data_IF_306724134650
#
_entry.id   IF_306724134650
#
_cell.length_a   1.000
_cell.length_b   1.000
_cell.length_c   1.000
_cell.angle_alpha   90.00
_cell.angle_beta   90.00
_cell.angle_gamma   90.00
#
_symmetry.space_group_name_H-M   'P 1'
#
loop_
_entity.id
_entity.type
_entity.pdbx_description
1 polymer ?
#
# COMPACT_ATOMS: atom_id res chain seq x y z
N UNK A 1 -17.05 -0.35 19.87
CA UNK A 1 -16.17 -1.81 20.19
C UNK A 1 -15.41 -2.62 19.25
N UNK A 2 -15.90 -2.69 17.39
CA UNK A 2 -15.69 -3.17 16.23
C UNK A 2 -14.56 -2.09 15.79
N UNK A 3 -14.87 -0.50 16.03
CA UNK A 3 -13.67 0.45 15.38
C UNK A 3 -12.57 0.77 16.58
N UNK A 4 -12.55 0.17 17.69
CA UNK A 4 -11.42 0.05 18.44
C UNK A 4 -10.56 -1.07 18.18
N UNK A 5 -10.94 -2.05 18.48
CA UNK A 5 -10.47 -2.99 17.43
C UNK A 5 -9.23 -3.34 16.41
N UNK A 6 -10.04 -2.69 15.55
CA UNK A 6 -9.57 -2.13 14.07
C UNK A 6 -8.27 -1.49 14.60
N UNK A 7 -8.32 -0.22 14.90
CA UNK A 7 -7.17 0.96 15.70
C UNK A 7 -6.51 -0.04 16.58
N UNK A 8 -6.74 -1.36 17.23
CA UNK A 8 -5.33 -1.82 18.07
C UNK A 8 -4.89 -2.56 17.16
N UNK A 9 -5.27 -3.25 16.39
CA UNK A 9 -4.91 -4.36 15.47
C UNK A 9 -4.13 -3.22 14.52
N UNK A 10 -4.46 -2.47 14.06
CA UNK A 10 -3.30 -1.66 13.20
C UNK A 10 -2.30 -1.12 13.92
N UNK A 11 -2.20 -0.32 15.04
CA UNK A 11 -1.64 0.17 15.90
C UNK A 11 -0.23 -0.92 16.41
N UNK A 12 -0.49 -2.92 16.49
CA UNK A 12 0.08 -3.58 17.14
C UNK A 12 0.97 -3.98 15.50
N UNK A 13 0.41 -4.02 14.71
CA UNK A 13 1.02 -4.16 13.64
C UNK A 13 2.08 -2.97 13.60
N UNK A 14 1.48 -1.45 13.31
CA UNK A 14 2.90 -0.60 13.52
C UNK A 14 3.73 -0.56 14.45
N UNK A 15 3.59 -1.13 15.52
CA UNK A 15 4.59 -1.21 16.55
C UNK A 15 5.54 -2.34 15.81
N UNK A 16 4.88 -3.70 15.71
CA UNK A 16 6.34 -4.88 15.15
C UNK A 16 6.88 -4.39 13.92
N UNK A 17 6.05 -3.34 12.86
CA UNK A 17 6.57 -2.97 11.64
C UNK A 17 8.10 -2.02 12.51
N UNK A 18 7.81 -0.72 12.85
CA UNK A 18 9.00 0.35 13.72
C UNK A 18 9.58 -0.65 14.36
N UNK A 19 9.58 -2.02 15.68
CA UNK A 19 10.52 -2.83 16.03
C UNK A 19 11.56 -3.48 14.97
N UNK A 20 10.56 -3.97 13.59
CA UNK A 20 11.77 -4.85 13.01
C UNK A 20 12.88 -3.47 11.96
N UNK A 21 11.96 -2.77 11.38
CA UNK A 21 12.95 -1.64 11.14
C UNK A 21 13.75 -0.70 12.18
N UNK A 22 13.67 -0.71 12.97
CA UNK A 22 14.33 -0.01 13.93
C UNK A 22 15.93 0.28 13.47
N UNK A 23 16.29 1.20 13.30
CA UNK A 23 18.36 1.67 13.39
C UNK A 23 18.07 2.26 13.90
N UNK A 24 19.25 2.66 15.29
CA UNK A 24 19.44 3.44 16.03
C UNK A 24 19.99 5.17 15.07
N UNK A 25 21.19 4.97 13.84
CA UNK A 25 21.30 6.05 13.47
C UNK A 25 20.26 6.26 12.97
N UNK A 26 19.63 5.82 12.05
CA UNK A 26 18.26 5.89 11.45
C UNK A 26 16.94 7.13 12.26
N UNK A 27 16.55 6.29 13.20
CA UNK A 27 15.71 7.36 14.04
C UNK A 27 16.56 8.59 14.65
N UNK A 28 17.79 8.63 15.06
CA UNK A 28 18.55 9.97 15.13
C UNK A 28 18.62 11.40 14.16
N UNK A 29 18.71 10.33 12.51
CA UNK A 29 18.87 11.54 11.45
C UNK A 29 18.25 11.76 9.97
N UNK A 30 16.86 10.79 10.47
CA UNK A 30 15.50 10.81 9.78
C UNK A 30 14.55 10.86 10.15
N UNK A 31 13.39 11.25 9.83
CA UNK A 31 12.04 11.10 10.69
C UNK A 31 11.51 9.87 10.58
N UNK A 32 10.93 9.32 11.35
CA UNK A 32 9.99 7.96 12.00
C UNK A 32 9.53 7.61 10.16
N UNK A 33 10.01 6.17 9.95
CA UNK A 33 9.16 5.57 9.30
C UNK A 33 7.42 6.00 9.44
N UNK A 34 6.52 6.86 9.01
CA UNK A 34 5.65 6.92 8.29
C UNK A 34 4.35 5.51 7.68
N UNK A 35 3.89 4.91 9.09
CA UNK A 35 3.14 4.04 8.30
C UNK A 35 2.22 4.61 7.23
N UNK A 36 1.79 4.33 6.07
CA UNK A 36 0.62 4.06 5.41
C UNK A 36 -0.06 3.19 5.86
N UNK A 37 -1.44 4.22 7.33
CA UNK A 37 -2.63 3.27 7.32
C UNK A 37 -3.27 2.89 6.86
N UNK A 38 -3.66 3.12 5.85
CA UNK A 38 -4.53 2.96 5.01
C UNK A 38 -4.16 1.87 3.85
N UNK A 39 -2.75 1.50 3.77
CA UNK A 39 -2.18 0.25 3.31
C UNK A 39 -2.12 -0.54 4.08
N UNK A 40 -1.81 -0.34 5.43
CA UNK A 40 -2.06 -1.33 6.59
C UNK A 40 -3.73 -1.71 7.36
N UNK A 41 -4.40 -1.15 6.93
CA UNK A 41 -5.77 -1.90 7.08
C UNK A 41 -6.13 -2.66 6.12
N UNK A 42 -5.71 -2.39 4.65
CA UNK A 42 -5.84 -3.49 3.49
C UNK A 42 -5.19 -4.40 3.64
N UNK A 43 -4.15 -4.58 3.94
CA UNK A 43 -3.36 -5.67 4.32
C UNK A 43 -3.74 -6.36 5.15
N UNK A 44 -4.33 -6.22 6.55
CA UNK A 44 -4.97 -6.60 7.44
C UNK A 44 -6.44 -6.56 7.32
N UNK A 45 -7.28 -6.57 6.30
CA UNK A 45 -8.29 -6.93 6.18
C UNK A 45 -8.85 -8.35 6.06
N UNK A 46 -8.12 -9.57 5.86
CA UNK A 46 -8.77 -10.90 6.38
C UNK A 46 -8.83 -10.72 8.23
N UNK A 47 -7.89 -10.28 8.90
CA UNK A 47 -7.33 -10.20 10.40
C UNK A 47 -8.42 -9.24 10.58
N UNK A 48 -9.03 -8.77 10.10
CA UNK A 48 -9.99 -7.63 10.93
C UNK A 48 -11.11 -8.23 10.12
N UNK A 49 -11.90 -8.88 9.50
CA UNK A 49 -12.83 -9.72 9.22
C UNK A 49 -13.19 -10.92 9.93
N UNK A 50 -11.98 -11.03 11.12
CA UNK A 50 -11.94 -12.35 11.42
C UNK A 50 -11.80 -13.36 10.94
N UNK A 51 -10.73 -13.50 9.98
CA UNK A 51 -10.11 -14.81 9.35
C UNK A 51 -9.14 -15.14 10.54
N UNK A 52 -8.86 -16.53 10.36
CA UNK A 52 -7.44 -17.01 10.97
C UNK A 52 -6.14 -17.07 10.32
N UNK A 53 -5.46 -16.03 11.17
CA UNK A 53 -4.35 -15.09 11.46
C UNK A 53 -2.99 -16.40 12.20
N UNK A 54 -2.24 -16.49 11.20
CA UNK A 54 -1.15 -17.41 11.88
C UNK A 54 0.29 -15.89 12.09
N UNK A 55 1.01 -16.39 12.89
CA UNK A 55 2.38 -16.04 13.54
C UNK A 55 2.80 -16.11 11.99
N UNK A 56 3.37 -17.44 10.88
CA UNK A 56 3.66 -16.86 9.57
C UNK A 56 2.95 -15.79 8.49
N UNK A 57 1.69 -15.57 8.60
CA UNK A 57 0.69 -14.61 8.10
C UNK A 57 1.61 -13.08 8.79
N UNK A 58 1.80 -13.28 9.89
CA UNK A 58 1.73 -12.14 10.89
C UNK A 58 3.32 -11.40 10.60
N UNK A 59 4.04 -12.41 10.02
CA UNK A 59 5.17 -12.37 9.71
C UNK A 59 5.72 -11.80 8.28
N UNK A 60 4.74 -12.47 7.24
CA UNK A 60 4.81 -12.08 5.93
C UNK A 60 4.22 -10.87 5.83
N UNK A 61 3.19 -10.30 7.01
CA UNK A 61 2.49 -9.16 6.43
C UNK A 61 3.91 -7.56 7.24
N UNK A 62 4.21 -7.80 8.23
CA UNK A 62 5.45 -7.06 8.43
C UNK A 62 6.57 -6.70 7.61
N UNK A 63 6.62 -7.80 6.97
CA UNK A 63 8.00 -7.85 6.06
C UNK A 63 7.08 -7.38 4.08
N UNK A 64 6.41 -6.84 4.09
CA UNK A 64 5.29 -6.40 3.12
C UNK A 64 5.42 -4.89 3.94
N UNK A 65 5.36 -4.62 4.96
CA UNK A 65 5.49 -3.34 5.52
C UNK A 65 6.59 -2.66 5.44
N UNK A 66 8.06 -3.67 5.39
CA UNK A 66 9.03 -3.24 5.57
C UNK A 66 9.50 -2.98 4.11
N UNK A 67 9.42 -3.38 3.22
CA UNK A 67 9.06 -3.53 1.49
C UNK A 67 8.11 -1.86 1.04
N UNK A 68 7.13 -1.56 1.92
CA UNK A 68 6.75 -0.10 1.72
C UNK A 68 7.24 0.63 2.03
N UNK A 69 8.41 0.38 3.11
CA UNK A 69 9.17 1.32 3.70
C UNK A 69 10.40 1.52 3.14
N UNK A 70 10.31 0.62 2.70
CA UNK A 70 11.80 0.58 1.61
C UNK A 70 11.29 1.38 0.04
N UNK A 71 10.26 1.30 -0.67
CA UNK A 71 9.80 2.08 -1.50
C UNK A 71 9.62 3.44 -0.97
N UNK A 72 8.78 3.90 -0.19
CA UNK A 72 8.71 5.06 0.39
C UNK A 72 10.28 5.85 0.58
N UNK A 73 10.99 5.60 0.93
CA UNK A 73 12.20 5.96 1.30
C UNK A 73 13.10 6.32 0.08
N UNK A 74 12.60 5.38 -0.73
CA UNK A 74 13.69 5.68 -2.11
C UNK A 74 12.95 6.60 -2.92
N UNK A 75 11.16 6.97 -2.72
CA UNK A 75 10.50 7.81 -3.67
C UNK A 75 11.13 9.03 -3.20
N UNK A 76 11.26 9.31 -1.54
CA UNK A 76 11.29 10.93 -1.17
C UNK A 76 13.10 11.00 -1.62
N UNK A 77 13.63 10.55 -2.56
CA UNK A 77 14.45 11.31 -3.03
C UNK A 77 14.41 11.71 -3.86
N UNK A 78 14.97 13.31 -3.60
CA UNK A 78 14.62 14.71 -4.44
C UNK A 78 16.17 14.27 -5.54
N UNK A 79 15.43 14.50 -7.21
CA UNK A 79 16.68 14.07 -8.06
C UNK A 79 17.26 15.04 -8.89
N UNK A 80 17.14 16.72 -8.01
CA UNK A 80 17.30 17.99 -8.63
C UNK A 80 18.41 18.80 -7.95
N UNK A 81 18.81 18.15 -6.45
CA UNK A 81 19.74 19.14 -5.61
C UNK A 81 20.68 18.18 -5.33
N UNK A 82 22.20 19.52 -4.95
CA UNK A 82 23.19 18.22 -4.63
C UNK A 82 23.04 17.44 -3.54
N UNK A 83 23.31 16.13 -3.66
CA UNK A 83 23.55 15.09 -2.31
C UNK A 83 23.58 15.35 -1.08
N UNK A 84 22.74 15.55 -0.28
CA UNK A 84 22.81 15.93 0.71
C UNK A 84 23.19 14.61 1.79
N UNK A 85 23.80 14.92 3.10
CA UNK A 85 24.15 14.11 3.71
C UNK A 85 22.50 13.32 4.10
N UNK A 86 21.52 13.93 4.76
CA UNK A 86 19.99 13.80 4.58
C UNK A 86 19.36 12.74 3.70
N UNK A 87 19.52 13.09 2.23
CA UNK A 87 19.27 12.32 0.94
C UNK A 87 20.29 11.21 1.17
N UNK A 88 21.68 11.17 0.97
CA UNK A 88 22.06 10.01 1.12
C UNK A 88 22.41 9.07 2.17
N UNK A 89 21.41 9.50 3.37
CA UNK A 89 20.89 8.06 4.46
C UNK A 89 19.80 8.16 4.38
N UNK A 90 18.79 8.81 3.42
CA UNK A 90 17.24 8.15 2.95
C UNK A 90 17.22 7.11 1.79
N UNK A 91 18.59 7.03 1.01
CA UNK A 91 18.77 6.00 0.09
C UNK A 91 19.56 4.61 1.09
N UNK A 92 20.69 5.13 2.01
CA UNK A 92 20.81 4.01 2.60
C UNK A 92 19.34 3.35 3.48
N UNK A 93 18.72 3.65 3.91
CA UNK A 93 17.39 3.52 4.84
C UNK A 93 16.58 2.58 3.97
N UNK A 94 16.31 2.89 2.49
CA UNK A 94 15.72 2.11 1.74
C UNK A 94 16.24 0.86 1.53
N UNK A 95 18.04 0.90 1.35
CA UNK A 95 18.98 -0.55 1.52
C UNK A 95 18.62 -1.41 2.65
N UNK A 96 18.51 -0.89 4.20
CA UNK A 96 18.45 -1.37 5.05
C UNK A 96 17.09 -2.01 5.25
N UNK A 97 15.85 -1.44 5.12
CA UNK A 97 14.47 -1.79 5.11
C UNK A 97 14.16 -3.02 4.16
N UNK A 98 14.94 -3.07 3.13
CA UNK A 98 14.92 -4.35 1.82
C UNK A 98 15.77 -4.89 2.24
N UNK A 99 16.66 -5.11 3.15
CA UNK A 99 17.74 -5.92 4.23
C UNK A 99 16.56 -6.31 5.36
N UNK A 100 16.07 -5.77 5.77
CA UNK A 100 15.01 -6.16 6.90
C UNK A 100 13.93 -7.21 6.37
N UNK A 101 13.59 -6.65 4.65
CA UNK A 101 12.53 -7.74 4.34
C UNK A 101 13.24 -8.96 4.53
N UNK A 102 14.04 -9.40 3.29
CA UNK A 102 14.66 -10.58 2.94
C UNK A 102 15.21 -10.96 5.04
N UNK A 103 15.01 -10.40 5.62
CA UNK A 103 15.43 -11.28 6.94
C UNK A 103 14.68 -11.85 7.25
N UNK A 104 13.09 -11.31 7.33
CA UNK A 104 12.22 -11.65 7.74
C UNK A 104 11.50 -12.75 6.79
N UNK A 105 11.16 -12.51 5.74
CA UNK A 105 10.79 -13.89 4.81
C UNK A 105 11.83 -15.19 5.00
N UNK A 106 13.14 -14.86 5.01
CA UNK A 106 13.99 -15.88 5.46
C UNK A 106 13.52 -16.52 6.88
N UNK A 107 12.86 -15.90 7.61
CA UNK A 107 12.28 -16.65 9.07
C UNK A 107 10.95 -17.87 8.49
N UNK A 108 10.48 -17.22 7.27
CA UNK A 108 9.74 -18.14 6.75
C UNK A 108 9.67 -19.39 6.09
N UNK A 109 9.42 -20.92 6.48
CA UNK A 109 9.12 -22.19 5.89
C UNK A 109 8.80 -22.08 4.18
N UNK A 110 8.90 -20.68 3.07
CA UNK A 110 7.59 -20.83 2.47
C UNK A 110 8.21 -20.05 1.41
N UNK A 111 9.12 -21.15 0.54
CA UNK A 111 9.99 -20.32 -0.36
C UNK A 111 9.33 -19.97 -1.95
N UNK A 112 7.91 -20.60 -2.29
CA UNK A 112 6.97 -20.32 -2.72
C UNK A 112 6.32 -18.53 -2.95
N UNK A 113 5.79 -18.37 -1.72
CA UNK A 113 6.09 -16.72 -1.19
C UNK A 113 6.66 -15.78 -1.51
N UNK A 114 8.16 -16.27 -0.66
CA UNK A 114 9.06 -15.59 -1.11
C UNK A 114 9.78 -15.19 -2.47
N UNK A 115 9.93 -16.28 -3.33
CA UNK A 115 9.75 -16.26 -4.62
C UNK A 115 8.65 -15.13 -5.46
N UNK A 116 7.55 -15.38 -4.91
CA UNK A 116 6.26 -14.61 -5.93
C UNK A 116 6.09 -12.97 -5.41
N UNK A 117 6.54 -13.04 -4.14
CA UNK A 117 6.60 -11.55 -3.52
C UNK A 117 7.98 -10.74 -3.84
N UNK A 118 9.19 -11.66 -3.95
CA UNK A 118 10.20 -10.58 -5.16
C UNK A 118 10.24 -10.52 -6.48
N UNK A 119 8.99 -11.55 -7.26
CA UNK A 119 8.74 -11.11 -8.37
C UNK A 119 8.24 -9.71 -8.29
N UNK A 120 7.31 -10.01 -7.66
CA UNK A 120 6.20 -8.46 -7.54
C UNK A 120 7.05 -7.30 -7.28
N UNK A 121 8.07 -7.19 -6.18
CA UNK A 121 8.89 -5.92 -6.03
C UNK A 121 9.66 -5.60 -7.10
N UNK A 122 10.39 -6.74 -7.95
CA UNK A 122 10.70 -6.85 -9.67
C UNK A 122 9.95 -5.89 -10.32
N UNK A 123 8.63 -6.55 -10.24
CA UNK A 123 8.05 -5.85 -11.47
C UNK A 123 7.74 -4.20 -10.92
N UNK A 124 7.15 -4.27 -9.66
CA UNK A 124 6.84 -3.01 -9.11
C UNK A 124 7.66 -1.60 -9.61
N UNK A 125 9.32 -1.96 -9.72
CA UNK A 125 10.19 -1.15 -9.60
C UNK A 125 10.73 -0.83 -11.15
N UNK A 126 10.21 -1.81 -12.15
CA UNK A 126 10.05 -1.48 -13.21
C UNK A 126 9.01 -0.72 -13.54
N UNK A 127 7.92 -1.24 -13.53
CA UNK A 127 6.81 -0.04 -13.45
C UNK A 127 7.22 1.36 -13.41
N UNK A 128 7.15 1.52 -11.92
CA UNK A 128 7.91 2.86 -11.33
C UNK A 128 8.93 3.40 -12.10
N UNK A 129 10.22 2.40 -12.50
CA UNK A 129 10.69 3.31 -13.57
C UNK A 129 10.69 3.35 -14.82
N UNK A 130 9.67 2.62 -15.53
CA UNK A 130 9.16 3.55 -16.78
C UNK A 130 8.25 4.48 -16.40
N UNK A 131 6.68 4.39 -15.66
CA UNK A 131 6.31 5.59 -15.50
C UNK A 131 7.14 6.74 -15.21
N UNK A 132 8.31 6.47 -14.74
CA UNK A 132 9.03 7.82 -14.48
C UNK A 132 9.36 8.58 -16.12
N UNK A 133 9.88 7.06 -16.87
CA UNK A 133 10.21 8.17 -18.17
C UNK A 133 9.39 8.05 -19.51
N UNK A 134 8.56 7.12 -19.12
CA UNK A 134 7.08 7.54 -19.95
C UNK A 134 5.84 7.52 -18.94
N UNK A 135 4.97 8.61 -19.18
CA UNK A 135 3.51 8.26 -18.82
C UNK A 135 2.26 7.46 -19.69
N UNK A 136 1.67 6.88 -19.21
CA UNK A 136 0.70 6.06 -19.18
C UNK A 136 0.17 6.46 -20.41
N UNK A 137 -0.18 5.88 -21.73
CA UNK A 137 -0.93 6.14 -22.93
C UNK A 137 -2.25 6.22 -22.85
N UNK A 138 -2.60 5.22 -21.80
CA UNK A 138 -4.38 4.87 -22.10
C UNK A 138 -4.71 4.49 -20.57
N UNK A 139 -6.11 4.85 -19.88
CA UNK A 139 -6.63 4.45 -19.09
C UNK A 139 -6.55 2.90 -18.46
N UNK A 140 -6.63 2.07 -19.11
CA UNK A 140 -6.15 0.92 -19.06
C UNK A 140 -4.65 0.94 -18.47
N UNK A 141 -3.57 1.21 -19.18
CA UNK A 141 -2.30 1.15 -18.34
C UNK A 141 -2.30 1.62 -17.33
N UNK A 142 -2.46 2.75 -17.12
CA UNK A 142 -2.51 3.79 -16.12
C UNK A 142 -3.18 2.98 -15.27
N UNK A 143 -4.68 2.26 -15.13
CA UNK A 143 -5.19 1.73 -13.83
C UNK A 143 -4.53 0.43 -13.52
N UNK A 144 -3.89 -0.24 -14.59
CA UNK A 144 -2.66 -1.69 -13.96
C UNK A 144 -1.52 -1.05 -13.79
N UNK A 145 -0.66 -0.16 -14.28
CA UNK A 145 0.49 0.52 -13.35
C UNK A 145 -0.17 1.18 -11.60
N UNK A 146 -1.08 1.43 -11.98
CA UNK A 146 -1.36 2.24 -10.37
C UNK A 146 -1.52 1.11 -9.36
N UNK A 147 -2.58 -0.48 -9.95
CA UNK A 147 -2.76 -1.08 -9.06
C UNK A 147 -1.68 -1.65 -8.41
N UNK A 148 -0.62 -2.05 -9.30
CA UNK A 148 0.66 -3.08 -9.70
C UNK A 148 1.22 -2.39 -8.32
N UNK A 149 1.93 -1.08 -8.34
CA UNK A 149 2.46 -0.28 -7.46
C UNK A 149 1.62 -0.08 -5.76
N UNK A 150 0.55 0.13 -5.60
CA UNK A 150 -0.01 0.50 -4.66
C UNK A 150 -0.68 -0.86 -4.25
N UNK A 151 -1.08 -2.28 -4.59
CA UNK A 151 -1.69 -3.25 -4.49
C UNK A 151 -0.82 -4.29 -4.34
N UNK A 152 0.02 -4.41 -5.33
CA UNK A 152 0.66 -5.56 -5.88
C UNK A 152 1.40 -6.67 -4.97
N UNK A 153 2.06 -5.92 -3.81
CA UNK A 153 2.41 -6.61 -2.73
C UNK A 153 1.37 -7.49 -1.62
N UNK A 154 0.56 -7.01 -1.49
CA UNK A 154 -0.38 -6.96 -0.59
C UNK A 154 -1.57 -7.89 -1.55
N UNK A 155 -2.09 -8.31 -2.83
CA UNK A 155 -2.62 -9.02 -3.98
C UNK A 155 -1.88 -10.28 -3.56
N UNK A 156 -0.37 -10.14 -4.08
CA UNK A 156 0.53 -11.84 -3.64
C UNK A 156 0.19 -12.18 -2.24
N UNK A 157 0.29 -11.80 -1.56
CA UNK A 157 0.04 -11.77 0.34
C UNK A 157 -1.37 -12.32 0.07
N UNK A 158 -2.38 -11.86 -0.26
CA UNK A 158 -3.70 -12.36 -0.11
C UNK A 158 -3.99 -13.97 -0.88
N UNK A 159 -2.91 -14.03 -2.84
CA UNK A 159 -3.32 -15.52 -2.95
C UNK A 159 -2.34 -16.31 -2.20
N UNK A 160 -0.84 -15.80 -1.41
CA UNK A 160 -0.13 -16.85 -0.80
C UNK A 160 -0.83 -17.26 0.08
N UNK A 161 -1.77 -16.83 0.54
CA UNK A 161 -2.36 -16.84 2.12
C UNK A 161 -3.56 -17.35 2.29
N UNK A 162 -4.35 -17.63 0.88
CA UNK A 162 -5.68 -18.03 0.80
C UNK A 162 -6.70 -17.14 0.89
N UNK A 163 -6.37 -15.98 0.84
CA UNK A 163 -7.41 -14.53 0.82
C UNK A 163 -7.75 -14.15 -0.56
N UNK A 164 -7.95 -14.55 -1.82
CA UNK A 164 -8.51 -13.87 -3.22
C UNK A 164 -9.88 -13.66 -3.11
N UNK A 165 -10.76 -13.67 -2.23
CA UNK A 165 -11.97 -13.43 -2.18
C UNK A 165 -11.42 -11.62 -1.90
N UNK A 166 -10.40 -11.28 -1.08
CA UNK A 166 -10.32 -9.79 -0.85
C UNK A 166 -9.74 -9.02 -1.82
N UNK A 167 -9.07 -9.79 -3.15
CA UNK A 167 -8.31 -8.98 -4.04
C UNK A 167 -8.77 -8.04 -4.73
N UNK A 168 -9.91 -8.21 -5.34
CA UNK A 168 -11.10 -7.15 -5.76
C UNK A 168 -11.48 -6.43 -5.20
N UNK A 169 -11.30 -6.13 -4.27
CA UNK A 169 -11.60 -4.64 -3.35
C UNK A 169 -10.33 -4.12 -3.04
N UNK A 170 -9.37 -4.80 -2.56
CA UNK A 170 -7.66 -3.92 -2.97
C UNK A 170 -7.53 -3.64 -4.24
N UNK A 171 -7.72 -4.39 -5.02
CA UNK A 171 -7.04 -3.90 -6.36
C UNK A 171 -8.10 -2.73 -7.35
N UNK A 172 -9.01 -2.52 -6.29
CA UNK A 172 -9.85 -1.12 -6.75
C UNK A 172 -9.50 0.13 -5.80
N UNK A 173 -9.43 -0.43 -4.67
CA UNK A 173 -9.35 0.60 -3.10
C UNK A 173 -8.22 1.11 -3.05
N UNK A 174 -6.75 0.59 -3.65
CA UNK A 174 -6.07 1.40 -3.22
C UNK A 174 -5.61 2.30 -4.48
N UNK A 175 -5.57 1.69 -5.90
CA UNK A 175 -5.46 2.73 -6.66
C UNK A 175 -6.41 3.51 -6.59
N UNK A 176 -7.49 3.85 -6.09
CA UNK A 176 -8.33 4.99 -6.05
C UNK A 176 -7.99 6.21 -5.44
N UNK A 177 -7.78 5.48 -3.96
CA UNK A 177 -7.04 6.31 -3.12
C UNK A 177 -5.89 7.08 -3.56
N UNK A 178 -5.05 6.14 -4.41
CA UNK A 178 -3.75 7.17 -4.69
C UNK A 178 -4.08 8.26 -5.56
N UNK A 179 -5.39 7.83 -7.33
CA UNK A 179 -5.57 8.96 -7.93
C UNK A 179 -6.29 10.00 -7.68
N UNK A 180 -7.54 9.40 -6.46
CA UNK A 180 -8.54 10.51 -6.78
C UNK A 180 -8.49 11.55 -5.19
N UNK A 181 -8.05 12.98 -5.63
CA UNK A 181 -7.42 14.05 -4.68
C UNK A 181 -8.32 14.04 -3.25
N UNK A 182 -9.28 13.79 -3.79
CA UNK A 182 -10.57 13.55 -2.24
C UNK A 182 -11.22 12.83 -1.67
N UNK A 183 -10.83 11.39 -2.24
CA UNK A 183 -10.29 9.69 -1.77
C UNK A 183 -9.23 10.03 -0.70
N UNK A 184 -7.89 10.31 -1.57
CA UNK A 184 -6.41 10.52 -0.78
C UNK A 184 -6.72 11.13 0.24
N UNK A 185 -7.48 12.47 0.34
CA UNK A 185 -7.74 13.06 1.54
C UNK A 185 -8.27 12.70 3.05
N UNK A 186 -9.27 12.02 2.99
CA UNK A 186 -9.97 11.31 3.80
C UNK A 186 -9.67 10.24 3.98
N UNK A 187 -8.57 9.29 3.55
CA UNK A 187 -7.77 8.21 3.46
C UNK A 187 -6.20 8.76 4.57
N UNK A 188 -5.97 10.44 4.35
CA UNK A 188 -5.00 10.51 4.55
C UNK A 188 -3.50 10.71 4.01
N UNK A 189 -3.91 10.23 2.39
CA UNK A 189 -2.54 10.11 1.71
C UNK A 189 -2.64 10.85 1.03
N UNK A 190 -1.27 11.46 0.11
CA UNK A 190 -1.23 11.88 -0.65
C UNK A 190 -1.99 11.43 -2.08
N UNK A 191 -2.10 12.03 -3.39
CA UNK A 191 -1.99 11.41 -4.58
C UNK A 191 -0.50 10.86 -5.06
N UNK A 192 -0.92 10.16 -6.30
CA UNK A 192 0.77 9.48 -6.98
C UNK A 192 1.56 10.56 -7.30
N UNK A 193 0.59 11.56 -7.61
CA UNK A 193 1.16 12.90 -8.17
C UNK A 193 1.50 13.83 -7.61
N UNK A 194 1.40 13.61 -6.41
CA UNK A 194 2.01 14.37 -5.25
C UNK A 194 3.24 13.94 -4.64
N UNK A 195 3.20 12.83 -4.46
CA UNK A 195 3.95 12.01 -3.84
C UNK A 195 5.10 11.50 -4.69
N UNK A 196 4.99 11.38 -5.91
CA UNK A 196 5.92 10.92 -7.27
C UNK A 196 6.78 12.21 -8.28
N UNK A 197 5.40 13.09 -7.99
CA UNK A 197 5.62 14.15 -9.16
C UNK A 197 5.49 13.68 -10.15
N UNK A 198 4.64 12.60 -10.61
CA UNK A 198 4.37 12.22 -11.74
C UNK A 198 3.61 12.68 -12.50
N UNK A 199 3.53 12.90 -13.87
CA UNK A 199 2.14 13.85 -14.83
C UNK A 199 0.98 12.58 -15.54
N UNK A 200 0.45 12.26 -14.66
CA UNK A 200 -0.66 11.90 -15.44
C UNK A 200 -1.72 12.54 -15.92
N UNK A 201 -2.69 12.28 -17.20
CA UNK A 201 -3.34 13.07 -17.76
C UNK A 201 -4.93 13.05 -16.80
N UNK A 202 -5.51 14.56 -17.10
CA UNK A 202 -6.32 14.43 -16.35
C UNK A 202 -7.40 13.73 -16.54
N UNK A 203 -7.70 13.16 -17.54
CA UNK A 203 -8.81 12.97 -18.56
C UNK A 203 -8.89 10.71 -18.02
N UNK A 204 -7.62 10.75 -18.54
CA UNK A 204 -7.50 9.23 -18.05
C UNK A 204 -7.74 8.91 -16.56
N UNK A 205 -7.06 10.15 -15.62
CA UNK A 205 -7.31 9.77 -14.31
C UNK A 205 -8.91 9.80 -13.79
N UNK A 206 -9.30 10.91 -14.06
CA UNK A 206 -11.27 10.92 -13.91
C UNK A 206 -11.90 9.72 -14.62
N UNK A 207 -11.30 9.11 -15.58
CA UNK A 207 -11.75 7.78 -16.38
C UNK A 207 -11.66 6.56 -15.39
N UNK A 208 -10.29 6.38 -14.94
CA UNK A 208 -9.92 5.28 -13.91
C UNK A 208 -10.55 5.32 -12.72
N UNK A 209 -10.43 6.91 -12.38
CA UNK A 209 -11.53 6.97 -11.04
C UNK A 209 -12.92 6.73 -11.06
N UNK A 210 -13.68 7.19 -11.73
CA UNK A 210 -14.81 6.73 -12.12
C UNK A 210 -15.55 5.12 -12.26
N UNK A 211 -14.18 4.48 -13.11
CA UNK A 211 -14.45 3.10 -13.07
C UNK A 211 -14.17 1.88 -11.51
N UNK A 212 -12.90 2.99 -11.17
CA UNK A 212 -12.93 2.38 -9.82
C UNK A 212 -14.11 2.21 -8.84
N UNK A 213 -14.51 3.81 -8.59
CA UNK A 213 -15.68 3.79 -7.98
C UNK A 213 -16.73 2.68 -8.01
N UNK A 214 -17.35 2.74 -9.35
CA UNK A 214 -18.09 1.67 -9.94
C UNK A 214 -17.56 -0.07 -8.88
N UNK A 215 -16.44 -0.06 -10.00
CA UNK A 215 -15.89 -1.24 -9.41
C UNK A 215 -15.69 -1.67 -8.12
N UNK A 216 -15.93 -0.54 -6.56
CA UNK A 216 -15.33 -0.77 -5.45
C UNK A 216 -16.64 -1.07 -5.36
N UNK A 217 -17.65 -0.75 -5.33
CA UNK A 217 -19.42 -0.18 -5.21
C UNK A 217 -19.94 -2.17 -5.60
N UNK A 218 -19.87 -2.70 -6.44
CA UNK A 218 -20.04 -3.49 -6.83
C UNK A 218 -19.44 -4.74 -6.30
N UNK A 219 -18.15 -4.63 -5.67
CA UNK A 219 -17.37 -5.61 -5.06
C UNK A 219 -17.94 -5.38 -4.10
N UNK A 220 -17.97 -4.72 -2.89
CA UNK A 220 -18.52 -4.22 -1.53
C UNK A 220 -20.36 -4.95 -1.51
N UNK A 221 -20.77 -4.60 -2.44
CA UNK A 221 -22.47 -5.76 -2.88
C UNK A 221 -22.34 -6.59 -2.59
N UNK A 222 -21.69 -7.59 -3.55
CA UNK A 222 -21.07 -8.70 -3.79
C UNK A 222 -20.38 -9.52 -3.01
N UNK A 223 -20.01 -8.79 -1.62
CA UNK A 223 -19.04 -9.43 -1.10
C UNK A 223 -19.66 -10.06 0.48
N UNK A 224 -20.51 -10.56 0.02
CA UNK A 224 -21.31 -11.38 1.36
C UNK A 224 -20.23 -11.99 2.32
N UNK A 225 -19.21 -12.39 2.11
CA UNK A 225 -18.27 -12.60 3.13
C UNK A 225 -18.03 -11.70 4.33
N UNK A 226 -17.71 -10.51 3.88
CA UNK A 226 -17.57 -9.03 4.50
C UNK A 226 -18.36 -8.73 5.41
N UNK A 227 -17.64 -8.28 6.58
CA UNK A 227 -18.67 -8.01 7.88
C UNK A 227 -19.34 -6.43 7.67
N UNK A 228 -20.37 -6.10 7.95
CA UNK A 228 -20.88 -4.89 7.64
C UNK A 228 -20.41 -3.62 8.26
N UNK A 229 -19.61 -3.49 9.07
CA UNK A 229 -18.99 -2.50 9.94
C UNK A 229 -17.45 -2.76 8.88
N UNK A 230 -16.99 -2.86 8.19
CA UNK A 230 -15.93 -2.98 7.23
C UNK A 230 -16.36 -2.96 5.96
N UNK A 231 -17.84 -3.51 5.82
CA UNK A 231 -18.19 -2.69 4.38
C UNK A 231 -18.34 -1.03 4.37
N UNK A 232 -18.70 -0.10 5.65
CA UNK A 232 -19.25 1.18 5.92
C UNK A 232 -17.56 1.66 6.20
N UNK A 233 -16.56 1.17 6.88
CA UNK A 233 -15.66 1.77 6.80
C UNK A 233 -14.74 2.14 5.31
N UNK A 234 -14.50 0.90 4.80
CA UNK A 234 -14.47 1.11 2.97
C UNK A 234 -14.83 2.26 2.32
N UNK A 235 -16.35 2.54 2.34
CA UNK A 235 -17.35 2.97 1.77
C UNK A 235 -16.65 4.56 2.36
N UNK A 236 -16.48 4.66 3.21
CA UNK A 236 -16.02 5.98 3.87
C UNK A 236 -15.27 6.59 3.87
N UNK A 237 -13.96 5.35 3.39
CA UNK A 237 -13.04 5.97 2.58
C UNK A 237 -12.89 6.22 0.97
N UNK A 238 -13.22 5.90 0.25
CA UNK A 238 -13.43 5.58 -0.90
C UNK A 238 -14.62 5.99 -1.44
N UNK A 239 -15.58 6.47 -0.65
CA UNK A 239 -16.64 7.11 -1.52
C UNK A 239 -16.86 8.63 -0.98
N UNK A 240 -16.26 9.49 -1.05
CA UNK A 240 -16.12 10.99 -0.76
C UNK A 240 -18.11 11.47 -0.52
N UNK A 241 -18.63 11.58 0.38
CA UNK A 241 -19.85 12.28 0.77
C UNK A 241 -20.07 13.07 -0.04
N UNK A 242 -20.22 13.03 -1.89
CA UNK A 242 -20.89 14.45 -2.56
C UNK A 242 -22.52 14.97 -1.48
N UNK A 243 -21.51 15.96 -1.09
CA UNK A 243 -22.72 16.63 -0.14
C UNK A 243 -22.84 16.93 1.47
N UNK A 244 -21.54 17.81 2.03
CA UNK A 244 -21.77 18.34 3.04
C UNK A 244 -20.71 19.88 2.21
N UNK A 245 -20.94 20.55 1.61
CA UNK A 245 -20.67 22.06 1.24
C UNK A 245 -22.67 22.58 1.31
N UNK A 246 -22.74 23.15 2.20
CA UNK A 246 -23.35 23.96 2.80
C UNK A 246 -22.73 24.44 4.01
#
# INVERSE_FOLDING_TARGET
>A
MERQNIKQHIDSYKQELELAVYHPILKREIEEVELDRTKAFFLLLPLLNGEKWTESMNVAAVAIGAVHAAFDAHDAIELYDATTTQQQLRVLSGDYFSGVHYKLLASLPDIGFIHALSQTIGQINEMKTNFHNHSPSEPKELRETIQMIEAGCIIQFFHSFGFSQYVPLVSAALPLLSLDPAAGQLAGRPTIQAALGWKVDARDADQVVAELRTTIEETINKADFLSPFLKVDIRGMTTPLLGKLI
#
